data_IF_293099930808
#
_entry.id   IF_293099930808
#
_cell.length_a   1.000
_cell.length_b   1.000
_cell.length_c   1.000
_cell.angle_alpha   90.00
_cell.angle_beta   90.00
_cell.angle_gamma   90.00
#
_symmetry.space_group_name_H-M   'P 1'
#
loop_
_entity.id
_entity.type
_entity.pdbx_description
1 polymer ?
#
# COMPACT_ATOMS: atom_id res chain seq x y z
N UNK A 1 1.39 26.46 18.31
CA UNK A 1 0.69 25.38 18.29
C UNK A 1 1.35 24.10 19.22
N UNK A 2 0.94 23.81 20.30
CA UNK A 2 1.42 22.60 21.27
C UNK A 2 1.07 21.74 20.84
N UNK A 3 1.40 20.80 19.86
CA UNK A 3 0.84 19.57 20.27
C UNK A 3 1.17 18.76 20.93
N UNK A 4 -0.04 18.71 21.63
CA UNK A 4 0.64 17.50 23.11
C UNK A 4 0.51 16.82 22.72
N UNK A 5 1.20 15.74 23.33
CA UNK A 5 2.17 14.72 23.14
C UNK A 5 0.66 13.22 23.28
N UNK A 6 -0.11 12.86 22.70
CA UNK A 6 -0.95 11.82 22.77
C UNK A 6 -0.45 10.82 22.10
N UNK A 7 0.01 9.77 23.03
CA UNK A 7 -0.07 8.49 23.37
C UNK A 7 -0.93 7.43 22.03
N UNK A 8 -1.10 8.21 20.97
CA UNK A 8 -2.14 7.60 20.36
C UNK A 8 -1.85 6.88 19.08
N UNK A 9 -1.99 5.46 19.40
CA UNK A 9 -1.66 4.63 18.80
C UNK A 9 -2.37 5.19 16.92
N UNK A 10 -1.45 5.37 15.86
CA UNK A 10 -1.36 5.34 14.38
C UNK A 10 -1.63 4.39 13.48
N UNK A 11 -2.89 3.96 13.09
CA UNK A 11 -2.77 3.14 12.84
C UNK A 11 -2.65 2.90 11.18
N UNK A 12 -2.20 1.92 10.28
CA UNK A 12 -1.64 2.32 8.67
C UNK A 12 -2.26 0.90 8.10
N UNK A 13 -2.80 1.48 6.85
CA UNK A 13 -3.38 0.04 6.25
C UNK A 13 -2.55 0.27 5.07
N UNK A 14 -1.85 -1.00 4.80
CA UNK A 14 -1.27 -1.32 3.60
C UNK A 14 -2.01 -2.16 2.82
N UNK A 15 -1.79 -1.92 1.48
CA UNK A 15 -2.28 -2.64 0.54
C UNK A 15 -0.87 -3.34 -0.18
N UNK A 16 -0.65 -4.44 -0.44
CA UNK A 16 0.73 -5.21 -0.74
C UNK A 16 0.91 -4.69 -2.52
N UNK A 17 -0.32 -4.25 -3.12
CA UNK A 17 0.03 -3.96 -4.27
C UNK A 17 -0.29 -5.23 -5.31
N UNK A 18 0.63 -5.20 -6.38
CA UNK A 18 0.70 -6.54 -7.44
C UNK A 18 1.78 -7.74 -7.16
N UNK A 19 1.06 -8.53 -6.58
CA UNK A 19 2.32 -9.42 -5.77
C UNK A 19 3.57 -10.32 -6.93
N UNK A 20 3.12 -10.08 -8.40
CA UNK A 20 3.99 -10.36 -9.20
C UNK A 20 5.09 -8.90 -9.35
N UNK A 21 5.25 -8.20 -8.83
CA UNK A 21 6.22 -6.95 -8.72
C UNK A 21 6.79 -7.15 -7.61
N UNK A 22 7.33 -6.11 -7.22
CA UNK A 22 8.01 -5.56 -6.32
C UNK A 22 7.35 -5.37 -4.96
N UNK A 23 6.13 -5.10 -5.10
CA UNK A 23 5.33 -4.84 -3.83
C UNK A 23 5.84 -5.57 -2.44
N UNK A 24 5.34 -6.95 -2.35
CA UNK A 24 5.69 -7.66 -1.69
C UNK A 24 7.15 -7.50 -0.89
N UNK A 25 8.77 -7.44 -1.75
CA UNK A 25 9.71 -6.84 -1.11
C UNK A 25 9.78 -5.77 -0.51
N UNK A 26 9.22 -4.66 -1.02
CA UNK A 26 9.49 -3.39 -0.60
C UNK A 26 8.96 -3.42 0.68
N UNK A 27 7.75 -3.79 1.21
CA UNK A 27 6.85 -4.13 2.24
C UNK A 27 8.01 -4.74 3.33
N UNK A 28 7.84 -5.56 3.13
CA UNK A 28 9.24 -6.49 3.97
C UNK A 28 10.40 -6.00 4.35
N UNK A 29 10.78 -5.46 3.61
CA UNK A 29 12.30 -4.17 4.00
C UNK A 29 11.59 -2.77 4.44
N UNK A 30 10.48 -2.42 4.48
CA UNK A 30 10.17 -1.15 4.86
C UNK A 30 9.52 -1.16 6.53
N UNK A 31 9.12 -2.31 6.49
CA UNK A 31 8.55 -2.89 7.72
C UNK A 31 9.57 -3.34 8.71
N UNK A 32 10.84 -3.79 8.47
CA UNK A 32 11.93 -4.18 9.14
C UNK A 32 12.84 -2.69 9.77
N UNK A 33 12.35 -1.20 8.92
CA UNK A 33 13.42 -0.68 9.35
C UNK A 33 13.07 0.02 10.46
N UNK A 34 14.00 0.38 11.45
CA UNK A 34 14.10 1.11 12.56
C UNK A 34 14.18 2.86 12.93
N UNK A 35 13.69 2.98 11.60
CA UNK A 35 12.63 4.56 10.67
C UNK A 35 11.11 4.65 11.21
N UNK A 36 10.46 3.64 11.36
CA UNK A 36 8.92 3.48 11.38
C UNK A 36 9.61 3.63 12.91
N UNK A 37 8.11 4.93 13.44
CA UNK A 37 7.56 5.35 14.87
C UNK A 37 7.20 4.18 15.25
N UNK A 38 7.37 3.73 16.71
CA UNK A 38 6.88 2.25 17.58
C UNK A 38 5.03 2.30 17.81
N UNK A 39 4.83 4.02 17.57
CA UNK A 39 3.44 4.11 17.94
C UNK A 39 2.64 3.91 16.53
N UNK A 40 2.75 2.96 15.98
CA UNK A 40 1.90 2.95 14.43
C UNK A 40 1.48 1.33 14.50
N UNK A 41 0.48 1.21 14.24
CA UNK A 41 0.00 -0.28 14.17
C UNK A 41 -0.33 -0.54 12.95
N UNK A 42 0.68 -1.25 12.44
CA UNK A 42 -0.14 -1.93 10.42
C UNK A 42 -1.24 -2.55 10.54
N UNK A 43 -1.56 -3.05 9.38
CA UNK A 43 -2.35 -4.07 8.95
C UNK A 43 -2.09 -4.02 7.19
N UNK A 44 -1.56 -5.42 6.97
CA UNK A 44 -1.28 -5.49 5.37
C UNK A 44 -2.92 -5.75 4.97
N UNK A 45 -3.02 -5.79 3.69
CA UNK A 45 -3.84 -6.41 3.12
C UNK A 45 -3.34 -7.26 1.71
N UNK A 46 -3.29 -8.36 1.60
CA UNK A 46 -2.79 -9.24 0.87
C UNK A 46 -2.73 -10.44 0.94
N UNK A 47 -2.40 -11.55 0.09
CA UNK A 47 -1.77 -13.09 0.08
C UNK A 47 -0.98 -13.31 1.32
N UNK A 48 -1.03 -13.62 2.41
CA UNK A 48 -0.29 -14.18 3.35
C UNK A 48 1.01 -15.35 2.61
N UNK A 49 0.35 -15.78 2.10
CA UNK A 49 0.93 -17.25 1.26
C UNK A 49 2.13 -16.64 0.42
N UNK A 50 1.97 -15.56 -0.26
CA UNK A 50 2.81 -14.53 -1.43
C UNK A 50 3.64 -13.97 -0.78
N UNK A 51 3.76 -12.86 0.31
CA UNK A 51 4.29 -12.70 1.47
C UNK A 51 5.17 -13.47 2.12
N UNK A 52 4.84 -14.87 2.84
CA UNK A 52 5.65 -16.05 3.09
C UNK A 52 6.83 -16.45 1.84
N UNK A 53 6.22 -16.52 0.68
CA UNK A 53 7.01 -17.16 -0.14
C UNK A 53 7.85 -16.47 -0.68
N UNK A 54 7.66 -14.75 -0.74
CA UNK A 54 8.90 -13.63 -1.06
C UNK A 54 9.84 -13.72 -0.16
N UNK A 55 9.78 -13.48 0.87
CA UNK A 55 10.47 -13.60 2.34
C UNK A 55 11.47 -14.96 2.16
N UNK A 56 11.25 -15.78 1.72
CA UNK A 56 11.62 -17.31 2.36
C UNK A 56 12.70 -16.80 0.76
N UNK A 57 12.24 -16.75 -0.30
CA UNK A 57 13.35 -16.24 -1.59
C UNK A 57 14.24 -15.44 -0.90
N UNK A 58 13.39 -14.10 -0.64
CA UNK A 58 14.77 -13.27 -0.15
C UNK A 58 15.73 -13.68 0.70
N UNK A 59 15.29 -14.32 1.90
CA UNK A 59 16.24 -15.33 2.90
C UNK A 59 17.35 -15.96 1.83
N UNK A 60 16.62 -17.15 0.82
CA UNK A 60 17.57 -17.87 0.60
C UNK A 60 18.85 -16.71 -0.78
N UNK A 61 18.45 -15.66 -1.16
CA UNK A 61 19.29 -14.42 -1.78
C UNK A 61 20.22 -14.05 -0.59
N UNK A 62 20.42 -13.88 0.60
CA UNK A 62 21.34 -14.08 1.78
C UNK A 62 20.60 -11.92 2.17
N UNK A 63 19.30 -12.00 2.02
CA UNK A 63 18.80 -10.96 2.59
C UNK A 63 18.62 -11.00 3.73
N UNK A 64 18.72 -10.36 4.98
CA UNK A 64 18.80 -10.69 6.29
C UNK A 64 17.85 -9.28 6.93
N UNK A 65 17.82 -8.24 6.34
CA UNK A 65 16.82 -7.28 7.16
C UNK A 65 15.78 -6.71 6.27
N UNK A 66 14.84 -7.95 6.96
CA UNK A 66 13.28 -8.46 5.99
C UNK A 66 12.39 -8.38 7.86
N UNK A 67 11.02 -7.58 7.59
CA UNK A 67 10.24 -8.24 8.28
C UNK A 67 9.63 -9.35 8.18
N UNK A 68 9.44 -10.76 9.02
CA UNK A 68 9.12 -11.51 9.18
C UNK A 68 7.67 -11.92 9.08
N UNK A 69 6.50 -12.37 7.90
CA UNK A 69 5.09 -12.49 8.07
C UNK A 69 4.57 -12.94 8.83
N UNK A 70 5.11 -14.39 9.69
CA UNK A 70 4.87 -14.58 10.81
C UNK A 70 4.20 -13.56 12.08
N UNK A 71 4.85 -12.39 12.00
CA UNK A 71 5.12 -11.43 13.20
C UNK A 71 4.15 -10.20 12.65
N UNK A 72 3.69 -9.73 11.24
CA UNK A 72 2.83 -9.18 10.56
C UNK A 72 1.29 -9.25 10.74
N UNK A 73 0.67 -8.50 11.12
CA UNK A 73 -0.92 -8.46 11.34
C UNK A 73 -1.58 -8.48 9.91
N UNK A 74 -1.61 -9.42 9.05
CA UNK A 74 -2.51 -9.65 7.67
C UNK A 74 -3.60 -9.79 7.65
N UNK A 75 -4.55 -9.07 7.14
CA UNK A 75 -5.48 -9.28 6.47
C UNK A 75 -5.58 -10.19 5.15
N UNK A 76 -5.40 -11.39 5.36
CA UNK A 76 -5.36 -12.15 3.91
C UNK A 76 -6.41 -12.46 3.38
N UNK A 77 -5.89 -12.16 2.20
CA UNK A 77 -7.04 -12.30 1.02
C UNK A 77 -6.62 -13.19 -0.24
N UNK A 78 -6.68 -14.79 0.25
CA UNK A 78 -6.39 -15.30 -0.50
C UNK A 78 -7.42 -15.44 -2.14
N UNK A 79 -6.90 -15.00 -3.27
CA UNK A 79 -7.65 -15.01 -4.50
C UNK A 79 -7.70 -15.68 -4.95
N UNK A 80 -8.65 -16.89 -5.11
CA UNK A 80 -8.26 -18.79 -5.83
C UNK A 80 -8.41 -18.28 -7.43
N UNK A 81 -7.76 -17.83 -7.94
CA UNK A 81 -6.94 -17.86 -9.28
C UNK A 81 -6.34 -18.95 -9.73
N UNK A 82 -7.16 -19.60 -10.31
CA UNK A 82 -6.25 -21.04 -10.46
C UNK A 82 -4.92 -20.98 -11.77
N UNK A 83 -5.09 -19.75 -12.23
CA UNK A 83 -3.89 -19.26 -12.86
C UNK A 83 -3.19 -18.70 -12.34
N UNK A 84 -1.53 -18.36 -12.21
CA UNK A 84 -0.82 -17.64 -12.46
C UNK A 84 0.07 -16.79 -13.36
N UNK A 85 -1.32 -15.94 -13.85
CA UNK A 85 -1.54 -15.00 -15.12
C UNK A 85 -1.35 -13.58 -14.25
N UNK A 86 -1.37 -12.54 -15.41
CA UNK A 86 -1.39 -11.36 -15.22
C UNK A 86 -2.42 -10.50 -15.09
N UNK A 87 -4.20 -11.15 -15.05
CA UNK A 87 -4.92 -11.06 -15.30
C UNK A 87 -5.08 -11.20 -13.76
N UNK A 88 -5.12 -11.86 -13.56
CA UNK A 88 -5.37 -12.73 -11.46
C UNK A 88 -4.40 -11.54 -10.56
N UNK A 89 -3.01 -11.72 -11.27
CA UNK A 89 -2.45 -10.71 -10.58
C UNK A 89 -2.93 -9.35 -10.09
N UNK A 90 -3.68 -9.10 -11.71
CA UNK A 90 -4.49 -7.56 -12.05
C UNK A 90 -5.51 -7.57 -11.27
N UNK A 91 -6.53 -8.49 -10.63
CA UNK A 91 -7.82 -8.61 -10.06
C UNK A 91 -6.87 -8.83 -8.23
N UNK A 92 -6.43 -9.32 -8.24
CA UNK A 92 -5.97 -9.50 -6.55
C UNK A 92 -5.44 -8.29 -6.36
N UNK A 93 -4.57 -7.25 -6.87
CA UNK A 93 -3.98 -6.04 -6.57
C UNK A 93 -4.76 -5.24 -6.35
N UNK A 94 -6.22 -5.39 -7.65
CA UNK A 94 -7.49 -4.42 -7.18
C UNK A 94 -8.38 -4.62 -5.76
N UNK A 95 -8.45 -5.92 -5.28
CA UNK A 95 -9.02 -6.47 -4.35
C UNK A 95 -8.18 -5.84 -3.14
N UNK A 96 -6.66 -6.20 -3.30
CA UNK A 96 -6.42 -5.64 -1.99
C UNK A 96 -6.71 -4.21 -1.89
N UNK A 97 -6.34 -3.32 -2.61
CA UNK A 97 -6.70 -1.53 -2.53
C UNK A 97 -7.79 -1.67 -1.97
N UNK A 98 -9.10 -2.25 -2.68
CA UNK A 98 -10.36 -1.90 -2.42
C UNK A 98 -11.08 -2.56 -0.51
N UNK A 99 -9.88 -3.67 -0.69
CA UNK A 99 -10.22 -4.16 0.88
C UNK A 99 -9.34 -2.93 1.89
N UNK A 100 -8.31 -2.56 1.53
CA UNK A 100 -7.40 -1.30 2.15
C UNK A 100 -8.68 -0.44 2.64
N UNK A 101 -8.95 0.24 1.51
CA UNK A 101 -9.96 1.32 1.48
C UNK A 101 -11.02 0.59 2.76
N UNK A 102 -12.27 0.10 2.68
CA UNK A 102 -12.94 -0.62 3.43
C UNK A 102 -11.91 -0.60 4.97
N UNK A 103 -11.14 -0.95 4.75
CA UNK A 103 -10.76 -0.90 6.82
C UNK A 103 -10.08 0.14 7.04
N UNK A 104 -9.47 0.89 6.35
CA UNK A 104 -9.34 2.03 6.64
C UNK A 104 -9.82 3.10 7.53
N UNK A 105 -11.28 2.74 6.07
CA UNK A 105 -12.65 3.91 6.76
C UNK A 105 -13.11 3.16 8.04
N UNK A 106 -12.96 2.09 8.77
CA UNK A 106 -13.91 2.06 9.95
C UNK A 106 -12.91 2.63 11.77
N UNK A 107 -11.67 3.05 10.71
CA UNK A 107 -10.92 4.23 11.74
C UNK A 107 -10.65 5.40 11.86
N UNK A 108 -11.34 6.27 12.37
CA UNK A 108 -11.36 7.47 12.43
C UNK A 108 -9.66 8.49 12.19
N UNK A 109 -8.71 7.35 12.30
CA UNK A 109 -7.20 8.00 12.67
C UNK A 109 -6.31 7.20 12.14
N UNK A 110 -6.68 6.60 10.79
CA UNK A 110 -5.88 5.90 9.92
C UNK A 110 -5.38 6.27 9.07
N UNK A 111 -4.21 6.08 8.03
CA UNK A 111 -3.84 6.37 6.84
C UNK A 111 -3.62 5.20 6.17
N UNK A 112 -4.18 5.00 4.85
CA UNK A 112 -4.40 4.03 4.02
C UNK A 112 -2.31 4.59 3.14
N UNK A 113 -1.95 2.91 3.10
CA UNK A 113 -0.35 3.07 1.90
C UNK A 113 -0.60 2.21 1.27
N UNK A 114 -0.25 2.46 -0.34
CA UNK A 114 -0.62 1.65 -1.10
C UNK A 114 0.63 1.18 -1.67
N UNK A 115 0.78 -0.36 -2.15
CA UNK A 115 1.80 -0.76 -3.28
C UNK A 115 1.63 -0.29 -4.64
N UNK A 116 2.47 -0.71 -4.75
CA UNK A 116 2.87 -0.46 -6.34
C UNK A 116 1.93 -1.64 -7.61
N UNK A 117 1.46 -0.80 -8.08
CA UNK A 117 0.25 -1.71 -9.27
C UNK A 117 0.59 -1.70 -10.52
N UNK A 118 0.49 -2.52 -11.69
CA UNK A 118 0.43 -2.78 -13.06
C UNK A 118 -0.77 -2.78 -13.54
N UNK A 119 -1.28 -1.08 -14.08
CA UNK A 119 -2.33 -0.66 -14.83
C UNK A 119 -2.60 -1.67 -16.03
N UNK A 120 -1.70 -2.44 -16.41
CA UNK A 120 -1.76 -3.39 -17.49
C UNK A 120 -2.45 -4.23 -16.83
N UNK A 121 -1.83 -4.97 -15.98
CA UNK A 121 -2.93 -6.34 -15.17
C UNK A 121 -4.29 -5.77 -14.66
N UNK A 122 -4.49 -4.76 -14.41
CA UNK A 122 -6.10 -4.39 -14.23
C UNK A 122 -6.69 -4.51 -14.93
N UNK A 123 -6.25 -3.59 -16.51
CA UNK A 123 -6.99 -3.90 -17.40
C UNK A 123 -7.30 -4.92 -17.79
N UNK A 124 -6.15 -5.80 -17.97
CA UNK A 124 -6.67 -6.98 -18.48
C UNK A 124 -7.49 -8.18 -17.43
N UNK A 125 -7.51 -7.66 -16.00
CA UNK A 125 -8.45 -8.18 -15.16
C UNK A 125 -10.14 -7.11 -15.18
N UNK A 126 -10.22 -6.65 -16.28
CA UNK A 126 -11.01 -6.05 -16.34
C UNK A 126 -11.57 -4.54 -15.38
N UNK A 127 -10.72 -4.26 -15.09
CA UNK A 127 -10.27 -2.69 -13.87
C UNK A 127 -10.10 -1.94 -14.58
N UNK A 128 -10.76 -1.10 -15.50
CA UNK A 128 -10.65 0.18 -16.35
C UNK A 128 -10.31 1.34 -15.45
N UNK A 129 -9.32 1.75 -14.90
CA UNK A 129 -8.71 2.98 -13.64
C UNK A 129 -7.52 3.18 -14.47
N UNK A 130 -7.55 4.58 -14.39
CA UNK A 130 -6.27 5.12 -14.63
C UNK A 130 -5.01 5.09 -13.64
N UNK A 131 -5.63 4.70 -12.74
CA UNK A 131 -4.05 4.35 -11.79
C UNK A 131 -5.44 4.46 -10.28
N UNK A 132 -4.48 4.38 -8.95
CA UNK A 132 -5.22 4.05 -8.13
C UNK A 132 -6.00 5.34 -7.54
N UNK A 133 -5.23 6.85 -8.09
CA UNK A 133 -6.37 7.92 -7.45
C UNK A 133 -7.46 7.84 -7.64
N UNK A 134 -7.83 7.28 -8.69
CA UNK A 134 -9.56 7.16 -9.28
C UNK A 134 -10.09 6.29 -8.80
N UNK A 135 -9.49 5.11 -8.59
CA UNK A 135 -10.22 4.09 -7.61
C UNK A 135 -10.09 4.58 -6.20
N UNK A 136 -9.37 5.22 -5.36
CA UNK A 136 -10.00 6.38 -4.13
C UNK A 136 -10.79 7.33 -4.31
N UNK A 137 -10.87 7.81 -5.35
CA UNK A 137 -11.87 8.89 -5.76
C UNK A 137 -13.06 8.35 -5.57
N UNK A 138 -13.24 7.25 -6.07
CA UNK A 138 -14.53 6.48 -6.76
C UNK A 138 -15.23 5.71 -4.86
N UNK A 139 -14.14 4.89 -4.20
CA UNK A 139 -14.46 4.81 -3.15
C UNK A 139 -14.83 5.51 -1.95
N UNK A 140 -14.07 6.65 -2.17
CA UNK A 140 -14.46 7.21 -1.02
C UNK A 140 -15.70 8.72 -1.40
N UNK A 141 -16.05 8.38 -2.35
CA UNK A 141 -17.34 9.37 -3.00
C UNK A 141 -17.37 10.67 -3.07
N UNK A 142 -15.96 11.04 -4.03
CA UNK A 142 -15.55 12.27 -4.22
C UNK A 142 -14.87 12.80 -5.59
N UNK A 143 -15.52 13.59 -6.40
CA UNK A 143 -15.29 13.99 -7.41
C UNK A 143 -14.33 14.61 -7.82
N UNK A 144 -13.58 15.91 -6.79
CA UNK A 144 -12.02 16.24 -6.73
C UNK A 144 -11.39 15.56 -5.85
N UNK A 145 -9.99 15.58 -6.43
CA UNK A 145 -8.37 15.02 -5.85
C UNK A 145 -7.64 15.57 -6.59
N UNK A 146 -6.52 15.84 -5.33
CA UNK A 146 -5.43 16.23 -5.63
C UNK A 146 -4.49 15.55 -5.03
N UNK A 147 -2.86 15.75 -5.76
CA UNK A 147 -2.41 14.88 -5.32
C UNK A 147 -0.78 15.89 -4.74
N UNK A 148 -0.50 15.70 -3.36
CA UNK A 148 0.01 16.28 -2.99
C UNK A 148 1.58 15.97 -2.94
N UNK A 149 2.67 16.27 -3.96
CA UNK A 149 4.02 15.99 -3.71
C UNK A 149 4.68 17.29 -2.47
N UNK A 150 5.45 16.01 -1.78
CA UNK A 150 5.99 16.97 -0.44
C UNK A 150 7.49 16.27 -0.48
N UNK A 151 8.69 16.89 -0.27
CA UNK A 151 9.93 16.80 -0.67
C UNK A 151 10.86 17.63 0.78
N UNK A 152 11.59 17.33 1.34
CA UNK A 152 12.98 17.62 2.18
C UNK A 152 14.31 17.82 1.65
N UNK A 153 14.76 18.83 1.28
CA UNK A 153 16.33 18.86 1.16
C UNK A 153 17.12 18.22 2.44
N UNK A 154 17.76 17.24 1.77
CA UNK A 154 19.06 16.25 2.73
C UNK A 154 19.64 17.81 3.42
N UNK A 155 20.39 18.80 2.60
CA UNK A 155 21.35 19.54 3.04
C UNK A 155 20.82 20.95 3.71
N UNK A 156 19.85 21.54 2.72
CA UNK A 156 19.30 22.83 3.35
C UNK A 156 18.10 22.83 4.61
N UNK A 157 17.39 21.75 4.62
CA UNK A 157 15.94 21.13 5.00
C UNK A 157 15.07 22.06 4.02
N UNK A 158 15.10 22.56 3.50
CA UNK A 158 14.16 23.61 2.69
C UNK A 158 12.85 22.28 2.12
N UNK A 159 12.00 22.51 2.33
CA UNK A 159 10.48 21.90 1.76
C UNK A 159 9.90 22.12 0.76
N UNK A 160 10.20 21.05 -0.41
CA UNK A 160 8.82 21.50 -1.63
C UNK A 160 7.65 21.00 -1.46
N UNK A 161 6.77 21.77 -1.67
CA UNK A 161 5.52 21.41 -1.48
C UNK A 161 4.93 21.65 -3.04
N UNK A 162 4.22 20.33 -3.87
CA UNK A 162 3.07 20.91 -5.08
C UNK A 162 1.99 19.96 -5.06
N UNK A 163 0.70 20.55 -5.39
CA UNK A 163 -0.46 19.59 -5.37
C UNK A 163 -0.69 20.18 -6.64
N UNK A 164 -1.03 18.87 -7.20
CA UNK A 164 -1.40 18.76 -8.45
C UNK A 164 -2.65 18.45 -8.17
N UNK A 165 -3.89 19.33 -9.25
CA UNK A 165 -5.25 18.95 -9.41
C UNK A 165 -5.63 18.21 -10.15
N UNK A 166 -6.17 17.07 -9.90
CA UNK A 166 -6.81 16.11 -11.05
C UNK A 166 -7.69 16.95 -12.13
N UNK A 167 -7.50 16.59 -13.08
CA UNK A 167 -7.84 17.03 -14.21
C UNK A 167 -9.21 16.22 -15.26
N UNK A 168 -9.46 15.05 -14.13
CA UNK A 168 -10.11 14.24 -14.53
C UNK A 168 -11.85 14.73 -15.19
N UNK A 169 -11.88 15.46 -15.47
CA UNK A 169 -13.49 16.57 -16.03
C UNK A 169 -12.96 17.92 -17.16
N UNK A 170 -12.34 17.14 -18.16
CA UNK A 170 -12.32 17.96 -19.34
C UNK A 170 -13.00 16.78 -20.48
#
# INVERSE_FOLDING_TARGET
MNFQNTNKILKVVLSVGDESGIGPEIILKALYSNQIPRNIDFILVGSKKNLQNTYQKLRSLGLENLANPKNLKIHDLEISSSKNDKSSYGDSSFNYLTKAIEIVKQYPNAALVTGPICKKSWSLAGHNFSGQTEVLAKYCGVKNVGMLFTAKSPITGWRFNTLLLSLIHI
#
